data_IF_845869833562
#
_entry.id   IF_845869833562
#
_cell.length_a   1.000
_cell.length_b   1.000
_cell.length_c   1.000
_cell.angle_alpha   90.00
_cell.angle_beta   90.00
_cell.angle_gamma   90.00
#
_symmetry.space_group_name_H-M   'P 1'
#
loop_
_entity.id
_entity.type
_entity.pdbx_description
1 polymer ?
#
# COMPACT_ATOMS: atom_id res chain seq x y z
N UNK A 1 -22.68 6.23 -32.33
CA UNK A 1 -23.13 5.95 -30.85
C UNK A 1 -23.63 6.79 -30.20
N UNK A 2 -24.26 7.00 -29.36
CA UNK A 2 -25.54 7.22 -28.52
C UNK A 2 -24.60 7.96 -27.75
N UNK A 3 -23.95 9.16 -26.93
CA UNK A 3 -23.66 9.36 -25.49
C UNK A 3 -25.01 8.97 -24.94
N UNK A 4 -24.93 8.50 -23.47
CA UNK A 4 -25.93 8.76 -22.65
C UNK A 4 -26.07 9.95 -21.94
N UNK A 5 -27.52 10.29 -22.42
CA UNK A 5 -27.84 11.78 -21.44
C UNK A 5 -26.51 12.30 -20.38
N UNK A 6 -26.05 13.57 -20.87
CA UNK A 6 -24.98 14.37 -20.08
C UNK A 6 -23.23 14.51 -20.30
N UNK A 7 -23.03 13.44 -21.07
CA UNK A 7 -21.72 13.57 -21.73
C UNK A 7 -21.68 14.97 -23.04
N UNK A 8 -20.96 16.26 -22.48
CA UNK A 8 -20.59 16.86 -23.34
C UNK A 8 -19.18 16.69 -24.44
N UNK A 9 -19.32 16.43 -25.48
CA UNK A 9 -18.38 16.35 -26.41
C UNK A 9 -17.43 17.57 -26.88
N UNK A 10 -16.28 17.77 -26.52
CA UNK A 10 -15.51 19.13 -26.66
C UNK A 10 -14.31 18.85 -27.50
N UNK A 11 -13.84 19.45 -28.37
CA UNK A 11 -13.46 19.47 -29.44
C UNK A 11 -12.63 20.18 -29.25
N UNK A 12 -11.11 20.22 -29.11
CA UNK A 12 -9.75 21.03 -28.74
C UNK A 12 -8.91 21.08 -29.93
N UNK A 13 -8.50 22.14 -31.01
CA UNK A 13 -7.64 22.10 -32.05
C UNK A 13 -6.31 22.74 -31.60
N UNK A 14 -5.23 22.62 -32.10
CA UNK A 14 -3.81 22.73 -32.12
C UNK A 14 -3.22 23.04 -33.10
N UNK A 15 -2.71 24.00 -33.12
CA UNK A 15 -1.90 24.48 -34.87
C UNK A 15 -0.37 24.40 -34.63
N UNK A 16 -0.08 23.03 -34.20
CA UNK A 16 1.62 22.85 -33.72
C UNK A 16 1.91 21.61 -34.67
N UNK A 17 3.33 21.21 -34.72
CA UNK A 17 3.98 19.83 -35.05
C UNK A 17 4.32 19.20 -33.45
N UNK A 18 4.17 19.83 -32.74
CA UNK A 18 3.90 19.21 -31.13
C UNK A 18 3.30 17.99 -31.03
N UNK A 19 3.70 17.02 -30.31
CA UNK A 19 2.89 16.06 -29.95
C UNK A 19 3.03 15.01 -28.66
N UNK A 20 3.83 16.32 -27.63
CA UNK A 20 4.35 15.88 -26.17
C UNK A 20 4.34 17.26 -25.41
N UNK A 21 3.56 16.86 -24.20
CA UNK A 21 3.86 17.96 -23.16
C UNK A 21 2.82 19.21 -23.94
N UNK A 22 2.33 19.02 -24.75
CA UNK A 22 0.96 19.75 -25.22
C UNK A 22 -0.02 20.16 -23.13
N UNK A 23 -0.23 21.15 -23.80
CA UNK A 23 -1.05 22.26 -22.67
C UNK A 23 -2.47 21.67 -22.34
N UNK A 24 -2.90 21.45 -21.75
CA UNK A 24 -3.99 20.25 -21.35
C UNK A 24 -5.37 22.05 -22.00
N UNK A 25 -6.46 21.65 -22.49
CA UNK A 25 -7.05 22.12 -23.30
C UNK A 25 -7.86 22.70 -22.77
N UNK A 26 -9.33 21.34 -21.84
CA UNK A 26 -10.06 21.88 -21.20
C UNK A 26 -10.03 22.84 -19.48
N UNK A 27 -10.71 23.10 -19.09
CA UNK A 27 -11.26 23.62 -17.86
C UNK A 27 -9.93 22.93 -16.79
N UNK A 28 -9.46 23.37 -15.67
CA UNK A 28 -9.18 22.98 -14.36
C UNK A 28 -9.38 21.77 -14.00
N UNK A 29 -9.12 20.82 -14.12
CA UNK A 29 -9.43 19.13 -13.31
C UNK A 29 -9.81 19.63 -11.63
N UNK A 30 -10.41 19.56 -11.09
CA UNK A 30 -11.44 19.31 -9.86
C UNK A 30 -10.30 18.35 -8.78
N UNK A 31 -10.38 18.43 -7.89
CA UNK A 31 -10.04 17.25 -6.69
C UNK A 31 -10.78 15.73 -6.92
N UNK A 32 -10.30 14.81 -7.53
CA UNK A 32 -11.21 13.69 -7.46
C UNK A 32 -11.98 13.63 -8.91
N UNK A 33 -12.11 14.45 -10.03
CA UNK A 33 -12.94 14.88 -11.23
C UNK A 33 -12.18 14.10 -12.01
N UNK A 34 -12.82 13.12 -12.96
CA UNK A 34 -12.78 12.14 -13.92
C UNK A 34 -13.15 12.70 -15.38
N UNK A 35 -12.12 12.72 -16.08
CA UNK A 35 -12.62 13.05 -17.62
C UNK A 35 -11.75 12.28 -18.62
N UNK A 36 -12.33 11.73 -19.77
CA UNK A 36 -12.01 11.19 -20.66
C UNK A 36 -11.37 12.17 -21.93
N UNK A 37 -10.44 11.63 -22.57
CA UNK A 37 -9.43 12.28 -23.63
C UNK A 37 -9.16 11.07 -24.48
N UNK A 38 -9.02 11.38 -25.44
CA UNK A 38 -8.67 11.04 -27.45
C UNK A 38 -7.67 11.95 -27.86
N UNK A 39 -6.97 11.22 -28.76
CA UNK A 39 -6.70 11.68 -30.21
C UNK A 39 -7.36 11.11 -31.16
N UNK A 40 -7.95 12.07 -32.40
CA UNK A 40 -8.26 11.51 -33.66
C UNK A 40 -7.54 10.27 -33.63
N UNK A 41 -8.60 8.63 -34.10
CA UNK A 41 -8.33 7.51 -34.51
C UNK A 41 -7.49 6.73 -32.93
N UNK A 42 -7.71 7.54 -32.30
CA UNK A 42 -7.32 6.68 -31.08
C UNK A 42 -8.42 6.08 -30.04
N UNK A 43 -7.99 5.24 -29.10
CA UNK A 43 -8.72 4.80 -27.94
C UNK A 43 -9.25 6.39 -26.84
N UNK A 44 -9.91 6.05 -26.38
CA UNK A 44 -10.50 6.93 -24.92
C UNK A 44 -9.42 6.58 -23.65
N UNK A 45 -9.08 7.37 -23.41
CA UNK A 45 -7.74 7.54 -22.08
C UNK A 45 -8.88 8.26 -21.30
N UNK A 46 -8.84 7.38 -19.59
CA UNK A 46 -9.72 8.28 -18.48
C UNK A 46 -7.98 9.08 -17.72
N UNK A 47 -8.36 10.23 -17.13
CA UNK A 47 -8.12 11.05 -16.64
C UNK A 47 -8.08 11.12 -15.73
N UNK A 48 -7.93 11.17 -14.47
CA UNK A 48 -8.24 11.36 -13.20
C UNK A 48 -7.69 11.73 -12.14
N UNK A 49 -8.01 12.83 -11.16
CA UNK A 49 -7.41 13.75 -10.31
C UNK A 49 -7.06 12.96 -9.31
N UNK A 50 -6.13 12.96 -8.58
CA UNK A 50 -6.03 12.94 -6.53
C UNK A 50 -6.50 13.76 -6.15
N UNK A 51 -6.17 13.94 -5.03
CA UNK A 51 -6.71 14.58 -4.08
C UNK A 51 -5.70 15.82 -4.33
N UNK A 52 -6.06 17.45 -4.62
CA UNK A 52 -5.19 18.49 -4.40
C UNK A 52 -5.28 19.09 -3.17
N UNK A 53 -5.97 19.14 -2.34
CA UNK A 53 -6.14 19.98 -1.20
C UNK A 53 -5.88 19.56 -0.25
N UNK A 54 -5.51 19.56 0.94
CA UNK A 54 -5.31 19.41 2.50
C UNK A 54 -7.05 18.72 3.27
N UNK A 55 -8.13 19.43 2.48
CA UNK A 55 -9.25 19.29 3.06
C UNK A 55 -10.10 18.46 2.57
N UNK A 56 -9.69 17.76 1.16
CA UNK A 56 -10.34 16.54 0.52
C UNK A 56 -10.05 15.33 0.88
N UNK A 57 -8.84 15.28 1.94
CA UNK A 57 -8.64 14.06 2.62
C UNK A 57 -9.68 13.63 3.78
N UNK A 58 -10.86 14.11 4.12
CA UNK A 58 -12.06 14.38 4.27
C UNK A 58 -11.87 14.21 6.07
N UNK A 59 -10.57 14.98 6.51
CA UNK A 59 -10.20 14.80 7.64
C UNK A 59 -9.50 13.06 8.42
N UNK A 60 -8.89 12.66 7.48
CA UNK A 60 -8.07 11.62 7.52
C UNK A 60 -6.62 12.10 8.33
N UNK A 61 -7.01 11.20 9.25
CA UNK A 61 -5.77 11.57 10.26
C UNK A 61 -4.49 9.99 9.89
N UNK A 62 -2.97 10.35 10.01
CA UNK A 62 -2.07 10.23 10.44
C UNK A 62 -2.54 9.10 11.50
N UNK A 63 -2.55 7.63 11.24
CA UNK A 63 -2.92 6.78 12.33
C UNK A 63 -1.67 5.91 13.02
N UNK A 64 -1.75 5.75 14.04
CA UNK A 64 -0.64 4.75 14.65
C UNK A 64 -1.09 3.82 16.10
N UNK A 65 -0.47 2.44 15.95
CA UNK A 65 -0.61 1.79 17.76
C UNK A 65 -0.49 2.80 18.55
N UNK A 66 -0.70 2.64 19.86
CA UNK A 66 -0.80 3.69 21.07
C UNK A 66 0.28 2.56 21.65
N UNK A 67 0.73 1.41 21.30
CA UNK A 67 1.79 0.58 21.86
C UNK A 67 3.30 1.42 21.69
N UNK A 68 3.98 1.83 22.77
CA UNK A 68 5.40 2.47 22.89
C UNK A 68 6.16 2.02 22.46
N UNK A 69 6.74 2.81 21.26
CA UNK A 69 8.06 1.90 20.89
C UNK A 69 9.48 2.46 21.17
N UNK A 70 10.26 1.65 21.26
CA UNK A 70 12.01 1.91 21.91
C UNK A 70 12.09 2.47 20.55
N UNK A 71 12.87 4.02 20.72
CA UNK A 71 13.68 5.06 19.77
C UNK A 71 14.87 4.09 19.58
N UNK A 72 14.85 3.99 18.44
CA UNK A 72 16.69 2.72 17.91
C UNK A 72 16.30 1.38 17.80
N UNK A 73 15.43 0.72 17.94
CA UNK A 73 14.95 -0.53 17.38
C UNK A 73 13.91 -0.75 16.38
N UNK A 74 14.56 -2.03 16.27
CA UNK A 74 13.86 -2.35 15.10
C UNK A 74 12.17 -1.94 15.41
N UNK A 75 11.31 -1.89 14.04
CA UNK A 75 9.82 -1.75 14.38
C UNK A 75 9.19 -3.16 13.59
N UNK A 76 8.80 -3.48 14.51
CA UNK A 76 7.67 -4.91 14.05
C UNK A 76 6.24 -4.26 13.09
N UNK A 77 6.14 -4.74 12.18
CA UNK A 77 5.22 -4.92 11.36
C UNK A 77 3.67 -4.27 12.01
N UNK A 78 2.86 -3.56 12.08
CA UNK A 78 1.74 -3.23 12.10
C UNK A 78 0.79 -3.01 11.24
N UNK A 79 -0.66 -3.99 12.22
CA UNK A 79 -1.68 -4.44 11.26
C UNK A 79 -2.23 -3.10 11.64
N UNK A 80 -2.92 -2.38 11.31
CA UNK A 80 -4.39 -1.77 11.23
C UNK A 80 -5.63 -2.13 10.57
N UNK A 81 -6.91 -1.82 11.27
CA UNK A 81 -7.83 -2.49 10.22
C UNK A 81 -9.10 -1.33 10.73
N UNK A 82 -10.23 -1.67 10.08
CA UNK A 82 -11.54 -0.79 10.27
C UNK A 82 -12.49 -1.78 9.94
N UNK A 83 -13.40 -1.87 10.43
CA UNK A 83 -15.08 -2.48 9.39
C UNK A 83 -15.88 -1.07 9.23
N UNK A 84 -16.94 -0.71 8.55
CA UNK A 84 -17.57 -0.37 7.56
C UNK A 84 -18.32 -0.92 7.04
N UNK A 85 -19.66 0.02 7.46
CA UNK A 85 -21.30 -0.61 6.94
C UNK A 85 -21.14 0.03 5.48
N UNK A 86 -21.78 -0.63 4.48
CA UNK A 86 -22.07 0.40 3.22
C UNK A 86 -23.75 -0.81 2.88
N UNK A 87 -24.85 0.10 3.58
CA UNK A 87 -26.18 -0.35 3.83
C UNK A 87 -26.58 0.15 3.55
N UNK A 88 -26.87 -0.16 1.96
CA UNK A 88 -27.45 1.14 0.76
C UNK A 88 -28.65 -0.65 0.37
N UNK A 89 -29.93 -0.20 0.33
CA UNK A 89 -31.00 -0.85 -0.29
C UNK A 89 -31.52 -0.54 -1.44
N UNK A 90 -31.25 0.81 -1.79
CA UNK A 90 -32.03 0.88 -3.18
C UNK A 90 -30.83 1.10 -4.27
N UNK A 91 -29.47 1.73 -3.46
CA UNK A 91 -27.86 2.09 -4.31
C UNK A 91 -27.16 0.86 -4.74
N UNK A 92 -26.66 1.07 -5.97
CA UNK A 92 -25.39 -0.01 -6.08
C UNK A 92 -23.87 1.31 -5.86
N UNK A 93 -22.89 0.04 -5.85
CA UNK A 93 -22.16 0.83 -5.40
C UNK A 93 -21.16 1.17 -6.85
N UNK A 94 -21.39 1.95 -7.78
CA UNK A 94 -20.49 2.78 -8.71
C UNK A 94 -19.15 2.54 -8.53
N UNK A 95 -18.57 3.33 -7.82
CA UNK A 95 -17.31 3.49 -7.79
C UNK A 95 -16.50 3.44 -6.22
N UNK A 96 -15.23 3.09 -6.45
CA UNK A 96 -14.39 3.16 -4.97
C UNK A 96 -13.11 3.54 -5.40
N UNK A 97 -12.69 4.74 -4.59
CA UNK A 97 -11.41 4.66 -4.62
C UNK A 97 -10.45 4.70 -3.53
N UNK A 98 -9.41 4.20 -3.21
CA UNK A 98 -8.82 4.11 -1.97
C UNK A 98 -7.31 5.32 -2.44
N UNK A 99 -7.46 6.40 -1.39
CA UNK A 99 -6.00 7.03 -1.18
C UNK A 99 -5.56 7.00 0.12
N UNK A 100 -3.95 6.62 -0.31
CA UNK A 100 -3.45 5.72 0.49
C UNK A 100 -1.87 6.19 0.74
N UNK A 101 -1.46 6.57 2.01
CA UNK A 101 0.08 6.93 2.45
C UNK A 101 0.29 6.19 3.40
N UNK A 102 1.55 6.22 3.94
CA UNK A 102 2.48 5.17 4.97
C UNK A 102 3.51 6.20 5.77
N UNK A 103 3.59 6.12 7.14
CA UNK A 103 4.99 6.12 7.45
C UNK A 103 5.22 5.34 7.70
N UNK A 104 6.30 5.11 6.27
CA UNK A 104 7.31 3.28 6.36
C UNK A 104 6.53 3.01 4.75
N UNK A 105 6.64 1.82 4.85
CA UNK A 105 5.96 0.84 3.70
C UNK A 105 4.55 0.80 3.86
N UNK A 106 3.47 0.20 3.34
CA UNK A 106 1.91 -0.18 3.49
C UNK A 106 1.79 -1.54 2.15
N UNK A 107 0.91 -2.26 2.74
CA UNK A 107 -0.09 -2.92 2.09
C UNK A 107 -1.09 -3.07 2.45
N UNK A 108 -2.27 -2.82 1.51
CA UNK A 108 -3.70 -2.71 1.48
C UNK A 108 -4.84 -4.05 1.41
N UNK A 109 -5.43 -4.23 2.22
CA UNK A 109 -6.42 -5.31 1.75
C UNK A 109 -7.81 -4.49 1.74
N UNK A 110 -9.24 -5.18 1.56
CA UNK A 110 -10.22 -4.55 1.25
C UNK A 110 -11.07 -6.10 1.02
N UNK A 111 -11.52 -6.73 2.52
CA UNK A 111 -12.25 -7.41 2.37
C UNK A 111 -11.42 -9.15 1.67
N UNK A 112 -10.11 -9.36 2.19
CA UNK A 112 -9.42 -10.13 2.45
C UNK A 112 -9.00 -10.13 0.68
N UNK A 113 -9.00 -9.31 -0.06
CA UNK A 113 -8.55 -8.91 -1.30
C UNK A 113 -7.24 -7.71 -1.12
N UNK A 114 -5.97 -8.00 -1.58
CA UNK A 114 -5.61 -7.02 -2.21
C UNK A 114 -5.27 -5.78 -3.31
N UNK A 115 -5.88 -4.40 -2.96
CA UNK A 115 -6.21 -3.12 -3.60
C UNK A 115 -5.06 -3.04 -4.39
N UNK A 116 -3.81 -3.70 -4.29
CA UNK A 116 -2.62 -3.12 -5.09
C UNK A 116 -1.95 -3.99 -5.61
N UNK A 117 -1.20 -3.98 -6.89
CA UNK A 117 0.17 -4.68 -7.10
C UNK A 117 1.52 -4.42 -7.01
N UNK A 118 1.03 -3.23 -6.15
CA UNK A 118 2.66 -2.43 -5.69
C UNK A 118 3.62 -3.04 -4.73
N UNK A 119 4.50 -3.31 -4.99
CA UNK A 119 6.04 -3.67 -3.90
C UNK A 119 6.30 -2.69 -3.38
N UNK A 120 6.41 -2.99 -1.84
CA UNK A 120 7.50 -1.32 -1.38
C UNK A 120 7.11 -0.13 -1.50
N UNK A 121 5.59 0.17 -2.23
CA UNK A 121 4.54 1.51 -1.82
C UNK A 121 5.37 2.01 -0.17
N UNK A 122 5.87 3.53 -0.27
CA UNK A 122 5.74 4.42 -1.76
C UNK A 122 7.15 4.67 -2.63
N UNK A 123 7.94 3.73 -2.05
CA UNK A 123 9.64 4.04 -2.64
C UNK A 123 9.97 5.39 -1.17
N UNK A 124 10.90 5.65 -1.59
CA UNK A 124 12.26 6.52 -1.03
C UNK A 124 11.91 7.84 -1.05
N UNK A 125 11.80 8.53 -0.65
CA UNK A 125 10.92 10.18 -0.84
C UNK A 125 12.17 10.79 0.33
N UNK A 126 12.10 12.41 0.27
CA UNK A 126 12.06 13.40 1.12
C UNK A 126 10.95 13.45 2.30
N UNK A 127 10.96 12.75 2.83
CA UNK A 127 10.07 12.73 3.84
C UNK A 127 9.70 14.24 4.84
N UNK A 128 10.31 15.01 5.06
CA UNK A 128 10.34 16.53 5.38
C UNK A 128 9.89 17.58 4.06
N UNK A 129 9.56 17.13 3.16
CA UNK A 129 9.53 18.40 2.19
C UNK A 129 8.32 17.63 1.05
N UNK A 130 8.13 16.39 1.05
CA UNK A 130 6.43 15.71 0.35
C UNK A 130 6.53 14.07 1.07
N UNK A 131 5.55 13.94 1.12
CA UNK A 131 4.78 12.41 1.09
C UNK A 131 4.10 12.11 0.09
N UNK A 132 4.25 11.23 -0.80
CA UNK A 132 3.63 10.92 -1.62
C UNK A 132 2.57 10.11 -1.19
N UNK A 133 1.20 9.48 -2.27
CA UNK A 133 0.25 8.91 -1.57
C UNK A 133 0.16 7.88 -3.12
N UNK A 134 -0.71 6.75 -2.84
CA UNK A 134 -1.35 6.38 -3.63
C UNK A 134 -2.62 6.29 -4.02
N UNK A 135 -3.23 6.30 -5.25
CA UNK A 135 -4.47 6.35 -5.48
C UNK A 135 -4.92 4.78 -6.19
N UNK A 136 -6.07 4.24 -5.53
CA UNK A 136 -6.24 2.62 -6.75
C UNK A 136 -8.10 2.53 -6.36
N UNK A 137 -8.18 2.08 -7.43
CA UNK A 137 -9.92 1.91 -8.18
C UNK A 137 -9.53 0.45 -7.02
N UNK A 138 -10.67 0.57 -6.29
CA UNK A 138 -11.40 -0.40 -5.37
C UNK A 138 -12.48 -0.80 -5.25
N UNK A 139 -13.35 -0.47 -6.39
CA UNK A 139 -14.46 -1.07 -7.24
C UNK A 139 -15.15 -2.47 -6.69
N UNK A 140 -14.02 -3.11 -6.98
CA UNK A 140 -14.52 -4.82 -6.86
C UNK A 140 -13.77 -5.55 -5.62
N UNK A 141 -13.30 -4.35 -4.66
CA UNK A 141 -12.81 -5.10 -3.51
C UNK A 141 -14.15 -4.59 -2.45
N UNK A 142 -14.77 -3.73 -2.51
CA UNK A 142 -15.49 -3.16 -1.90
C UNK A 142 -17.24 -3.96 -1.99
N UNK A 143 -17.88 -4.26 -1.12
CA UNK A 143 -19.52 -5.14 -1.20
C UNK A 143 -20.57 -4.45 -0.48
N UNK A 144 -21.89 -5.17 -1.24
CA UNK A 144 -23.02 -4.42 0.01
C UNK A 144 -23.00 -4.75 1.56
N UNK A 145 -23.18 -4.21 2.51
CA UNK A 145 -23.36 -4.12 3.73
C UNK A 145 -21.83 -4.51 4.49
N UNK A 146 -21.44 -5.39 5.22
CA UNK A 146 -20.32 -5.33 6.37
C UNK A 146 -19.20 -5.82 5.39
N UNK A 147 -18.36 -4.69 5.38
CA UNK A 147 -16.93 -5.06 5.27
C UNK A 147 -16.15 -4.62 5.98
N UNK A 148 -14.66 -5.03 5.74
CA UNK A 148 -13.77 -4.20 6.52
C UNK A 148 -12.24 -3.91 5.59
N UNK A 149 -11.58 -3.00 5.70
CA UNK A 149 -10.35 -2.95 5.20
C UNK A 149 -9.09 -2.97 6.45
N UNK A 150 -7.93 -3.41 5.80
CA UNK A 150 -6.89 -3.50 6.49
C UNK A 150 -5.69 -3.09 5.87
N UNK A 151 -4.48 -2.39 6.75
CA UNK A 151 -3.66 -1.65 6.19
C UNK A 151 -2.41 -2.47 7.09
N UNK A 152 -1.12 -2.85 6.55
CA UNK A 152 0.05 -3.88 7.12
C UNK A 152 0.69 -2.93 6.89
N UNK A 153 1.81 -2.09 7.65
CA UNK A 153 2.47 -0.72 7.64
C UNK A 153 4.14 -1.32 7.96
N UNK A 154 5.27 -1.07 7.57
CA UNK A 154 6.67 -1.80 7.96
C UNK A 154 7.47 -0.24 8.10
N UNK A 155 8.08 -0.51 8.68
CA UNK A 155 9.27 0.77 8.62
C UNK A 155 9.80 1.34 7.55
N UNK A 156 9.98 0.43 6.56
CA UNK A 156 10.20 1.08 5.71
C UNK A 156 11.40 1.94 5.37
N UNK A 157 11.86 2.70 4.72
CA UNK A 157 12.25 3.79 4.88
C UNK A 157 12.77 5.19 5.32
N UNK A 158 11.29 5.45 5.88
CA UNK A 158 10.79 6.14 7.31
C UNK A 158 11.57 5.78 8.26
N UNK A 159 11.21 4.83 8.94
CA UNK A 159 11.54 4.62 10.21
C UNK A 159 12.41 3.28 10.02
N UNK A 160 12.97 2.22 9.49
CA UNK A 160 14.11 1.02 9.49
C UNK A 160 15.40 1.89 9.05
N UNK A 161 16.36 1.03 9.24
CA UNK A 161 17.93 1.37 9.21
C UNK A 161 18.65 1.49 7.74
N UNK A 162 18.43 3.28 7.51
CA UNK A 162 19.32 3.01 6.01
C UNK A 162 20.88 3.19 6.21
N UNK A 163 21.63 3.15 5.03
CA UNK A 163 22.61 3.05 4.51
C UNK A 163 23.84 2.30 6.05
N UNK A 164 23.82 1.09 5.62
CA UNK A 164 24.31 0.19 6.54
C UNK A 164 25.06 0.34 8.11
N UNK A 165 26.26 0.19 8.09
CA UNK A 165 26.98 1.10 9.55
C UNK A 165 28.26 1.66 8.65
N UNK A 166 27.75 3.26 8.87
CA UNK A 166 29.07 3.89 8.06
C UNK A 166 29.33 4.86 9.51
N UNK A 167 30.74 4.53 9.72
CA UNK A 167 31.35 4.82 11.07
C UNK A 167 30.81 4.88 12.23
N UNK A 168 30.78 3.30 12.27
CA UNK A 168 29.38 2.90 13.82
C UNK A 168 27.61 3.83 14.08
N UNK A 169 27.62 4.66 13.40
CA UNK A 169 26.55 5.23 13.60
C UNK A 169 25.52 4.51 12.83
N UNK A 170 24.15 4.65 13.69
CA UNK A 170 22.84 3.56 13.24
C UNK A 170 22.07 4.65 12.26
N UNK A 171 21.22 4.36 11.64
CA UNK A 171 20.93 5.32 10.29
C UNK A 171 19.18 5.24 10.46
N UNK A 172 18.76 4.44 11.81
CA UNK A 172 17.21 4.03 11.75
C UNK A 172 16.69 5.02 12.77
N UNK A 173 15.45 5.72 12.18
CA UNK A 173 14.50 6.77 12.79
C UNK A 173 14.79 8.10 12.09
N UNK A 174 15.67 8.14 10.73
CA UNK A 174 15.68 9.54 10.08
C UNK A 174 14.80 10.37 10.07
N UNK A 175 13.33 10.09 9.49
CA UNK A 175 12.45 11.13 9.32
C UNK A 175 11.40 10.56 10.77
N UNK A 176 11.39 9.18 11.17
CA UNK A 176 10.61 9.07 12.44
C UNK A 176 10.70 7.98 12.98
N UNK A 177 10.53 7.87 14.53
CA UNK A 177 10.19 6.57 14.97
C UNK A 177 8.79 5.61 15.12
N UNK A 178 7.99 6.28 14.63
CA UNK A 178 6.24 5.94 14.89
C UNK A 178 6.00 5.69 13.55
N UNK A 179 5.66 3.98 12.99
CA UNK A 179 5.04 4.33 11.64
C UNK A 179 3.53 3.59 12.22
N UNK A 180 2.84 4.04 10.81
CA UNK A 180 1.55 4.22 10.94
C UNK A 180 1.07 4.31 9.27
N UNK A 181 -0.18 4.83 9.28
CA UNK A 181 -0.89 5.30 8.03
C UNK A 181 -1.75 6.17 8.18
N UNK A 182 -2.07 6.87 6.90
CA UNK A 182 -3.04 7.84 6.77
C UNK A 182 -3.83 7.43 5.18
N UNK A 183 -5.25 7.27 5.18
CA UNK A 183 -6.08 6.73 4.38
C UNK A 183 -7.19 7.38 4.08
N UNK A 184 -7.91 7.14 2.89
CA UNK A 184 -9.45 7.47 2.63
C UNK A 184 -10.06 6.88 1.70
N UNK A 185 -10.87 5.90 2.03
CA UNK A 185 -11.67 5.19 1.21
C UNK A 185 -12.62 6.21 0.76
N UNK A 186 -13.01 6.06 -0.69
CA UNK A 186 -14.51 6.79 -0.99
C UNK A 186 -15.17 6.12 -1.74
N UNK A 187 -16.31 6.18 -1.43
CA UNK A 187 -17.53 5.11 -2.22
C UNK A 187 -18.47 5.73 -3.16
N UNK A 188 -18.62 5.90 -4.17
CA UNK A 188 -19.60 6.74 -4.86
C UNK A 188 -20.67 5.73 -5.44
N UNK A 189 -21.82 5.83 -4.91
CA UNK A 189 -22.90 5.38 -4.98
C UNK A 189 -23.72 5.35 -5.78
N UNK A 190 -24.66 4.65 -6.69
CA UNK A 190 -25.34 4.82 -8.10
C UNK A 190 -26.68 6.18 -7.70
N UNK A 191 -27.03 6.47 -6.67
CA UNK A 191 -27.49 7.67 -6.75
C UNK A 191 -26.79 9.14 -6.20
N UNK A 192 -25.30 9.10 -6.90
CA UNK A 192 -24.51 10.19 -6.58
C UNK A 192 -23.82 10.42 -5.06
N UNK A 193 -24.66 9.91 -4.48
CA UNK A 193 -23.98 9.60 -2.98
C UNK A 193 -22.55 9.18 -2.77
N UNK A 194 -22.02 9.92 -2.04
CA UNK A 194 -20.26 9.37 -1.58
C UNK A 194 -20.59 9.18 -0.17
N UNK A 195 -19.61 7.75 0.38
CA UNK A 195 -19.31 7.47 1.31
C UNK A 195 -18.01 7.44 1.40
N UNK A 196 -17.81 8.04 2.55
CA UNK A 196 -16.11 8.52 2.48
C UNK A 196 -15.94 7.56 4.39
N UNK A 197 -14.69 6.90 4.41
CA UNK A 197 -14.11 6.12 5.23
C UNK A 197 -12.65 6.63 5.49
N UNK A 198 -12.26 7.49 6.24
CA UNK A 198 -11.23 7.97 6.80
C UNK A 198 -10.32 6.78 7.74
N UNK A 199 -8.82 7.05 7.59
CA UNK A 199 -8.25 6.63 9.30
C UNK A 199 -8.56 7.98 10.01
N UNK A 200 -8.84 6.62 11.40
CA UNK A 200 -9.50 7.95 11.82
C UNK A 200 -9.69 7.26 13.32
N UNK A 201 -9.56 7.69 15.08
CA UNK A 201 -9.62 7.09 16.21
C UNK A 201 -10.27 5.72 16.23
N UNK A 202 -11.72 5.46 15.22
CA UNK A 202 -12.07 4.20 15.33
C UNK A 202 -10.99 3.06 14.70
N UNK A 203 -10.32 2.84 14.57
CA UNK A 203 -9.09 1.83 13.84
C UNK A 203 -8.96 0.93 15.22
N UNK A 204 -8.43 -0.12 15.13
CA UNK A 204 -7.95 -1.12 15.93
C UNK A 204 -6.25 -1.34 15.25
N UNK A 205 -5.55 -1.91 16.25
CA UNK A 205 -4.44 -1.92 15.77
C UNK A 205 -3.73 -3.20 16.59
N UNK A 206 -2.76 -4.21 15.83
CA UNK A 206 -1.68 -4.84 16.32
C UNK A 206 -0.38 -5.08 15.97
N UNK A 207 0.49 -5.28 16.77
CA UNK A 207 1.40 -5.29 15.91
C UNK A 207 2.26 -6.92 15.88
N UNK A 208 3.26 -7.37 14.68
CA UNK A 208 3.09 -8.70 14.85
C UNK A 208 3.91 -9.22 15.80
N UNK A 209 4.82 -9.04 16.56
CA UNK A 209 5.49 -9.24 17.85
C UNK A 209 4.52 -9.71 18.83
N UNK A 210 3.35 -8.97 18.97
CA UNK A 210 2.39 -9.11 20.16
C UNK A 210 1.60 -10.11 20.27
N UNK A 211 1.34 -10.55 18.19
CA UNK A 211 0.99 -12.24 18.09
C UNK A 211 1.87 -12.85 18.70
N UNK A 212 3.06 -12.80 18.42
CA UNK A 212 4.37 -14.34 18.15
C UNK A 212 4.48 -14.12 19.61
N UNK A 213 4.27 -13.27 20.92
CA UNK A 213 4.45 -13.32 22.30
C UNK A 213 3.38 -14.02 22.71
N UNK A 214 2.19 -14.16 22.54
CA UNK A 214 0.93 -14.51 22.77
C UNK A 214 0.65 -15.74 22.67
N UNK A 215 1.11 -16.40 21.41
CA UNK A 215 1.30 -18.09 21.43
C UNK A 215 2.62 -18.38 20.62
N UNK A 216 3.41 -19.36 21.25
CA UNK A 216 4.86 -19.39 20.72
C UNK A 216 5.27 -20.21 19.53
N UNK A 217 4.00 -20.46 19.56
CA UNK A 217 3.83 -21.63 17.99
C UNK A 217 3.56 -20.80 16.66
N UNK A 218 2.81 -19.44 17.08
CA UNK A 218 2.54 -18.64 15.72
C UNK A 218 3.39 -17.52 15.33
N UNK A 219 4.10 -18.24 14.56
CA UNK A 219 5.37 -18.27 13.71
C UNK A 219 4.99 -17.90 12.13
N UNK A 220 2.90 -17.93 12.14
CA UNK A 220 2.43 -18.86 10.89
C UNK A 220 1.24 -17.66 10.60
N UNK A 221 1.24 -17.14 9.37
CA UNK A 221 0.27 -15.88 9.09
C UNK A 221 -1.56 -16.66 9.23
N UNK A 222 -1.47 -17.82 9.56
CA UNK A 222 -2.57 -18.48 9.96
C UNK A 222 -3.22 -17.41 10.99
N UNK A 223 -2.86 -16.76 11.69
CA UNK A 223 -4.09 -15.52 12.98
C UNK A 223 -4.47 -14.77 11.68
N UNK A 224 -3.91 -14.49 10.89
CA UNK A 224 -3.85 -13.36 10.33
C UNK A 224 -4.55 -13.77 9.20
N UNK A 225 -5.59 -14.70 8.83
CA UNK A 225 -6.10 -15.46 7.87
C UNK A 225 -7.24 -14.53 7.88
N UNK A 226 -7.86 -13.87 7.03
CA UNK A 226 -9.08 -12.92 7.05
C UNK A 226 -9.29 -12.12 7.61
N UNK A 227 -8.21 -12.03 8.61
CA UNK A 227 -7.83 -10.36 8.75
C UNK A 227 -8.42 -9.14 8.61
N UNK A 228 -8.44 -8.64 7.56
CA UNK A 228 -9.03 -7.35 6.46
C UNK A 228 -10.65 -8.03 6.04
N UNK A 229 -11.43 -9.13 6.60
CA UNK A 229 -12.95 -9.45 6.27
C UNK A 229 -13.41 -8.75 7.55
N UNK A 230 -14.53 -8.71 6.97
CA UNK A 230 -15.59 -7.92 8.14
C UNK A 230 -16.19 -8.89 9.18
N UNK A 231 -15.96 -10.66 8.85
CA UNK A 231 -16.29 -11.49 10.02
C UNK A 231 -15.20 -11.96 11.19
N UNK A 232 -13.91 -11.19 10.52
CA UNK A 232 -12.74 -11.43 11.72
C UNK A 232 -12.96 -10.56 13.05
N UNK A 233 -12.71 -11.58 14.24
CA UNK A 233 -12.93 -11.05 15.42
C UNK A 233 -11.61 -10.48 15.79
N UNK A 234 -11.74 -9.29 16.21
CA UNK A 234 -10.50 -8.10 16.54
C UNK A 234 -10.32 -7.88 18.38
N UNK A 235 -11.34 -8.78 18.87
CA UNK A 235 -11.69 -7.75 20.10
C UNK A 235 -10.48 -8.41 20.92
N UNK A 236 -9.23 -8.58 20.92
CA UNK A 236 -7.82 -8.41 21.57
C UNK A 236 -6.59 -7.18 20.60
N UNK A 237 -7.52 -6.46 19.84
CA UNK A 237 -6.72 -5.44 18.88
C UNK A 237 -6.93 -4.53 20.06
N UNK A 238 -5.50 -3.62 19.55
CA UNK A 238 -5.11 -2.13 20.56
C UNK A 238 -6.25 -0.67 19.38
N UNK A 239 -6.86 0.04 20.55
CA UNK A 239 -7.41 1.60 19.75
C UNK A 239 -5.94 1.87 19.07
N UNK A 240 -6.18 2.75 18.25
CA UNK A 240 -5.29 3.90 17.32
C UNK A 240 -4.87 4.74 18.09
N UNK A 241 -3.92 5.40 17.95
CA UNK A 241 -4.20 7.10 17.99
C UNK A 241 -3.27 7.87 16.68
N UNK A 242 -4.09 9.05 16.78
CA UNK A 242 -3.39 10.01 16.30
C UNK A 242 -2.20 10.62 15.97
N UNK A 243 -0.92 10.62 14.94
CA UNK A 243 0.28 11.29 15.01
C UNK A 243 0.22 12.71 14.82
N UNK A 244 1.11 13.65 15.19
CA UNK A 244 1.37 15.11 14.50
C UNK A 244 0.91 14.82 12.78
N UNK A 245 0.01 16.17 12.74
CA UNK A 245 0.06 16.18 11.44
C UNK A 245 1.30 16.38 10.54
N UNK A 246 0.92 15.64 9.62
CA UNK A 246 2.21 15.64 8.35
C UNK A 246 2.49 17.16 7.77
N UNK A 247 3.50 17.55 8.37
CA UNK A 247 3.78 19.00 7.70
C UNK A 247 4.63 18.68 6.21
N UNK A 248 4.85 17.90 5.61
CA UNK A 248 5.16 17.62 4.40
C UNK A 248 4.11 17.73 3.52
N UNK A 249 4.10 18.02 2.07
CA UNK A 249 3.00 18.25 0.99
C UNK A 249 2.86 16.84 0.61
N UNK A 250 1.63 16.36 0.62
CA UNK A 250 1.34 15.27 0.28
C UNK A 250 0.44 15.34 -1.04
N UNK A 251 1.72 14.51 -1.93
CA UNK A 251 1.66 14.77 -3.44
C UNK A 251 1.02 13.01 -4.11
N UNK A 252 0.33 12.94 -4.87
CA UNK A 252 0.65 11.65 -6.11
C UNK A 252 2.10 11.32 -6.44
N UNK A 253 1.96 10.33 -6.79
CA UNK A 253 3.20 9.87 -7.23
C UNK A 253 3.53 10.18 -8.85
N UNK A 254 4.49 10.78 -9.00
CA UNK A 254 4.91 11.26 -10.28
C UNK A 254 5.62 10.12 -11.72
N UNK A 255 6.07 8.95 -10.65
CA UNK A 255 6.38 7.72 -11.32
C UNK A 255 5.85 6.63 -11.36
N UNK A 256 6.10 5.50 -12.20
CA UNK A 256 5.47 3.98 -12.34
C UNK A 256 5.98 3.52 -10.43
N UNK A 257 4.99 2.78 -10.12
CA UNK A 257 5.42 2.21 -8.84
C UNK A 257 5.96 0.68 -9.29
N UNK A 258 7.03 0.53 -7.73
CA UNK A 258 7.67 -0.41 -8.20
C UNK A 258 6.86 -1.92 -8.00
N UNK A 259 6.91 -3.20 -9.17
CA UNK A 259 6.28 -4.20 -9.16
C UNK A 259 7.20 -5.20 -8.75
N UNK A 260 6.13 -6.54 -9.15
CA UNK A 260 7.27 -8.11 -9.39
C UNK A 260 6.73 -7.91 -10.97
N UNK A 261 7.43 -7.78 -11.19
CA UNK A 261 7.66 -7.61 -13.01
C UNK A 261 8.28 -9.00 -13.39
N UNK A 262 8.88 -10.36 -12.83
CA UNK A 262 9.10 -11.04 -13.31
C UNK A 262 9.44 -12.49 -12.07
N UNK A 263 8.86 -13.69 -12.59
CA UNK A 263 9.12 -14.29 -11.47
C UNK A 263 10.79 -14.94 -12.13
N UNK A 264 11.49 -16.01 -11.40
CA UNK A 264 12.67 -16.56 -11.58
C UNK A 264 12.80 -18.02 -11.05
N UNK A 265 12.42 -18.49 -11.93
CA UNK A 265 12.96 -20.28 -11.81
C UNK A 265 13.86 -20.61 -11.37
N UNK A 266 14.73 -20.96 -10.08
CA UNK A 266 15.80 -21.78 -10.02
C UNK A 266 16.60 -22.35 -11.05
N UNK A 267 17.87 -21.98 -11.37
CA UNK A 267 18.33 -22.60 -12.57
C UNK A 267 19.00 -23.95 -11.61
N UNK A 268 19.56 -23.90 -11.09
CA UNK A 268 20.16 -25.05 -9.67
C UNK A 268 20.12 -25.39 -8.10
N UNK A 269 19.70 -26.00 -8.03
CA UNK A 269 19.51 -26.36 -6.43
C UNK A 269 20.28 -27.73 -6.06
N UNK A 270 21.24 -27.16 -5.31
CA UNK A 270 22.61 -28.51 -4.98
C UNK A 270 22.80 -27.93 -3.52
N UNK A 271 23.03 -29.31 -2.61
CA UNK A 271 23.35 -29.07 -1.36
C UNK A 271 25.01 -29.71 -1.04
N UNK A 272 25.63 -28.18 0.14
CA UNK A 272 26.50 -28.50 0.35
C UNK A 272 27.23 -29.93 0.98
N UNK A 273 28.62 -30.04 1.12
CA UNK A 273 29.35 -30.15 1.92
C UNK A 273 28.57 -30.77 3.63
N UNK A 274 28.24 -29.52 3.79
CA UNK A 274 28.26 -28.82 4.94
C UNK A 274 26.48 -29.17 5.20
N UNK A 275 26.00 -29.36 4.65
CA UNK A 275 24.25 -29.68 4.71
C UNK A 275 23.48 -28.58 4.02
N UNK A 276 24.01 -27.42 4.13
CA UNK A 276 23.18 -26.30 3.34
C UNK A 276 22.38 -26.57 2.26
N UNK A 277 21.48 -25.88 1.83
CA UNK A 277 21.17 -25.37 0.38
C UNK A 277 21.53 -24.65 0.11
N UNK A 278 22.13 -24.51 -1.87
CA UNK A 278 22.12 -23.54 -2.30
C UNK A 278 20.88 -23.43 -3.51
N UNK A 279 20.64 -22.09 -3.63
CA UNK A 279 19.75 -22.07 -4.75
C UNK A 279 19.78 -21.18 -5.44
N UNK A 280 20.98 -21.80 -7.25
CA UNK A 280 21.28 -20.60 -7.93
C UNK A 280 20.42 -20.23 -9.19
N UNK A 281 19.87 -18.64 -9.08
CA UNK A 281 19.10 -18.32 -10.10
C UNK A 281 19.53 -18.35 -11.16
N UNK A 282 20.71 -18.06 -11.66
CA UNK A 282 21.36 -18.16 -12.81
C UNK A 282 21.65 -16.63 -13.42
N UNK A 283 21.34 -15.62 -12.06
CA UNK A 283 21.27 -14.31 -12.55
C UNK A 283 21.74 -13.83 -11.30
N UNK A 284 22.36 -12.11 -11.01
CA UNK A 284 22.27 -11.40 -10.03
C UNK A 284 20.45 -10.63 -10.48
N UNK A 285 19.94 -10.51 -9.48
CA UNK A 285 18.68 -9.78 -9.60
C UNK A 285 17.94 -9.04 -8.05
N UNK A 286 17.33 -8.11 -8.42
CA UNK A 286 16.79 -7.26 -6.56
C UNK A 286 15.56 -7.99 -6.79
N UNK A 287 15.64 -8.86 -5.45
CA UNK A 287 13.68 -9.11 -4.93
C UNK A 287 13.89 -10.05 -4.13
N UNK A 288 12.32 -10.53 -3.87
CA UNK A 288 12.75 -11.44 -3.23
C UNK A 288 12.09 -13.27 -3.16
N UNK A 289 12.42 -14.00 -2.62
CA UNK A 289 12.29 -14.99 -2.72
C UNK A 289 10.75 -15.82 -2.19
N UNK A 290 10.30 -16.53 -3.24
CA UNK A 290 8.88 -16.53 -2.94
C UNK A 290 9.53 -18.37 -2.36
N UNK A 291 9.07 -18.98 -1.02
CA UNK A 291 9.37 -20.42 -0.73
C UNK A 291 8.18 -20.78 0.04
N UNK A 292 7.78 -22.12 -0.73
CA UNK A 292 7.14 -23.05 -0.26
C UNK A 292 7.47 -24.15 0.94
N UNK A 293 6.92 -24.31 2.07
CA UNK A 293 7.89 -25.43 3.12
C UNK A 293 6.33 -26.10 3.51
N UNK A 294 6.76 -27.97 3.73
CA UNK A 294 6.10 -28.40 4.62
C UNK A 294 6.96 -28.96 5.49
N UNK A 295 6.68 -28.87 6.91
CA UNK A 295 7.69 -29.75 8.17
C UNK A 295 7.03 -29.90 9.45
N UNK A 296 7.49 -30.06 10.60
CA UNK A 296 6.92 -29.98 11.74
C UNK A 296 6.67 -28.48 12.04
N UNK A 297 5.78 -28.69 12.85
CA UNK A 297 5.34 -26.60 13.40
C UNK A 297 6.54 -26.37 14.14
N UNK A 298 7.17 -25.12 14.45
CA UNK A 298 8.39 -24.89 15.04
C UNK A 298 9.76 -24.96 14.40
N UNK A 299 9.57 -25.63 13.32
CA UNK A 299 10.95 -25.79 12.18
C UNK A 299 11.40 -24.24 11.58
N UNK A 300 12.38 -23.82 11.94
CA UNK A 300 12.88 -22.62 11.08
C UNK A 300 13.76 -22.55 10.41
N UNK A 301 13.22 -21.98 9.39
CA UNK A 301 13.95 -22.26 7.82
C UNK A 301 14.65 -21.02 8.04
N UNK A 302 16.15 -20.54 7.34
CA UNK A 302 16.87 -19.55 8.02
C UNK A 302 17.49 -19.54 6.12
N UNK A 303 16.88 -18.53 5.05
CA UNK A 303 17.60 -18.27 3.66
C UNK A 303 17.84 -16.88 3.73
N UNK A 304 19.34 -16.98 3.61
CA UNK A 304 19.81 -16.02 3.01
C UNK A 304 20.60 -15.39 1.95
N UNK A 305 21.03 -14.24 1.08
CA UNK A 305 20.30 -14.15 -0.15
C UNK A 305 22.32 -13.50 -0.02
N UNK A 306 22.79 -14.38 -1.23
CA UNK A 306 24.36 -14.00 -1.78
C UNK A 306 24.18 -13.59 -2.66
N UNK A 307 25.39 -12.71 -3.07
CA UNK A 307 25.62 -12.37 -4.41
C UNK A 307 26.65 -12.83 -5.41
N UNK A 308 27.39 -13.88 -4.16
CA UNK A 308 28.37 -14.55 -4.92
C UNK A 308 28.71 -15.47 -3.72
N UNK A 309 29.09 -17.02 -4.38
CA UNK A 309 29.55 -17.76 -3.05
C UNK A 309 31.15 -18.18 -4.05
N UNK A 310 32.06 -18.81 -3.06
CA UNK A 310 33.31 -19.48 -3.39
C UNK A 310 33.17 -21.18 -3.44
N UNK A 311 33.47 -21.17 -4.67
CA UNK A 311 33.69 -22.88 -4.79
C UNK A 311 34.65 -23.61 -4.29
N UNK A 312 34.86 -24.36 -3.24
CA UNK A 312 36.09 -25.07 -3.03
C UNK A 312 36.47 -25.71 -4.05
N UNK A 313 37.65 -25.30 -4.93
CA UNK A 313 38.10 -26.10 -5.29
C UNK A 313 39.45 -26.98 -5.16
#
# INVERSE_FOLDING_TARGET
MSLGAGIELRIHSFNTSQSRYLAWPGDTLESKEETCVRQPSTDWVTVETGLIQPKDWQRALSIASRQNLSKGKPKSSLYLRKNFDLNTTLAHIQKARLYITALGLYGAEINGERVEDHALALGFQSFKHLHVYDTYDATEAVSRGRNAIGILVSQGWYAGRLFGHIEKRDFRNLYGFRIGAMCLLKVTLSDRTNVHIPSDKTWSSVRFTDLQRRDLRLRKESVMTGWSTASFDNGDWLSVEELPPLTAALVPSDGPPVRKLKELQPKEIFQTVSGKFIIDFGQNFAGCARITVSGPSGTDIISEMLRYWKTAR
#
